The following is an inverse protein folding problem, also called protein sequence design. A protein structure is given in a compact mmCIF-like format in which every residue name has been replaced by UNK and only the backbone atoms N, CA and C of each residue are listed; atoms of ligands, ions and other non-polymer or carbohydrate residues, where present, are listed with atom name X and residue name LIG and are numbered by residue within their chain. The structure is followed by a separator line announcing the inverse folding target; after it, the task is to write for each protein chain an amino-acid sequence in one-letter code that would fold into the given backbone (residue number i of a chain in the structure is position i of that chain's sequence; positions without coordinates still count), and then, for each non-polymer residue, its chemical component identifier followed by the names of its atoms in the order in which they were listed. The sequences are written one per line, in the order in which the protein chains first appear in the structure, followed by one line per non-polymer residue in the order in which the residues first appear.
data_IF_455890838278
#
_entry.id   IF_455890838278
#
_cell.length_a   1.000
_cell.length_b   1.000
_cell.length_c   1.000
_cell.angle_alpha   90.00
_cell.angle_beta   90.00
_cell.angle_gamma   90.00
#
_symmetry.space_group_name_H-M   'P 1'
#
loop_
_entity.id
_entity.type
_entity.pdbx_description
1 polymer ?
#
# COMPACT_ATOMS: atom_id res chain seq x y z
N UNK A 1 13.05 -4.64 0.20
CA UNK A 1 12.29 -5.18 -0.81
C UNK A 1 12.71 -6.94 -1.12
N UNK A 2 12.02 -7.45 -1.41
CA UNK A 2 12.25 -8.98 -2.25
C UNK A 2 12.17 -8.40 -3.90
N UNK A 3 13.06 -8.84 -4.21
CA UNK A 3 13.09 -8.60 -5.73
C UNK A 3 12.18 -9.84 -6.86
N UNK A 4 11.95 -9.03 -7.85
CA UNK A 4 11.10 -9.93 -8.68
C UNK A 4 11.44 -11.42 -8.82
N UNK A 5 12.69 -11.85 -8.62
CA UNK A 5 13.11 -13.31 -9.21
C UNK A 5 12.88 -13.91 -7.46
N UNK A 6 13.30 -13.52 -6.32
CA UNK A 6 12.57 -13.73 -5.31
C UNK A 6 11.50 -14.31 -5.02
N UNK A 7 10.53 -12.91 -5.74
CA UNK A 7 9.31 -13.46 -5.80
C UNK A 7 8.47 -14.76 -5.92
N UNK A 8 8.70 -15.04 -7.45
CA UNK A 8 8.56 -15.78 -7.87
C UNK A 8 9.23 -17.06 -7.72
N UNK A 9 10.19 -16.95 -6.62
CA UNK A 9 11.03 -18.10 -6.55
C UNK A 9 10.01 -19.04 -4.90
N UNK A 10 8.69 -17.96 -4.37
CA UNK A 10 7.61 -18.10 -3.70
C UNK A 10 6.64 -18.84 -4.42
N UNK A 11 6.70 -18.84 -5.31
CA UNK A 11 5.38 -18.97 -6.29
C UNK A 11 4.26 -18.12 -6.51
N UNK A 12 4.81 -16.99 -6.34
CA UNK A 12 4.24 -15.55 -6.57
C UNK A 12 4.11 -14.37 -7.59
N UNK A 13 3.35 -14.02 -8.30
CA UNK A 13 3.68 -12.96 -9.18
C UNK A 13 3.69 -11.43 -8.95
N UNK A 14 4.91 -10.88 -9.40
CA UNK A 14 5.76 -10.02 -8.71
C UNK A 14 4.63 -8.61 -9.48
N UNK A 15 4.06 -7.70 -8.17
CA UNK A 15 3.47 -6.95 -8.13
C UNK A 15 4.32 -5.14 -8.40
N UNK A 16 4.01 -4.58 -9.49
CA UNK A 16 4.62 -3.10 -9.87
C UNK A 16 3.87 -2.50 -9.78
N UNK A 17 4.42 -1.44 -9.11
CA UNK A 17 3.91 0.15 -8.73
C UNK A 17 3.64 0.88 -10.02
N UNK A 18 2.73 1.25 -9.50
CA UNK A 18 1.59 1.40 -11.35
C UNK A 18 0.78 0.96 -11.68
N UNK A 19 0.53 -0.45 -10.83
CA UNK A 19 -0.62 -1.60 -11.30
C UNK A 19 -1.27 -0.84 -11.09
N UNK A 20 -2.51 -1.28 -11.62
CA UNK A 20 -4.03 -1.13 -11.17
C UNK A 20 -4.10 -1.94 -9.84
N UNK A 21 -4.74 -1.65 -8.59
CA UNK A 21 -5.25 -2.50 -7.69
C UNK A 21 -6.60 -2.11 -7.23
N UNK A 22 -7.94 -2.84 -6.72
CA UNK A 22 -8.51 -2.20 -6.26
C UNK A 22 -8.65 -1.93 -4.81
N UNK A 23 -7.24 -1.81 -3.84
CA UNK A 23 -7.62 -1.91 -2.88
C UNK A 23 -5.95 -2.36 -2.33
N UNK A 24 -5.46 -1.69 -1.07
CA UNK A 24 -3.80 -1.70 -0.75
C UNK A 24 -4.15 -2.27 1.01
N UNK A 25 -3.41 -2.99 1.00
CA UNK A 25 -2.86 -3.43 2.69
C UNK A 25 -1.48 -3.00 3.02
N UNK A 26 -1.17 -2.19 3.74
CA UNK A 26 0.35 -1.65 4.56
C UNK A 26 0.61 -2.38 5.59
N UNK A 27 1.31 -3.89 5.06
CA UNK A 27 1.99 -4.76 6.58
C UNK A 27 3.18 -4.41 6.88
N UNK A 28 3.84 -4.00 6.60
CA UNK A 28 5.44 -3.26 6.83
C UNK A 28 5.47 -1.63 6.80
N UNK A 29 6.45 -1.48 7.47
CA UNK A 29 7.00 0.20 7.64
C UNK A 29 8.38 0.56 7.19
N UNK A 30 8.31 -0.43 5.98
CA UNK A 30 9.93 0.59 5.22
C UNK A 30 9.83 1.50 4.71
N UNK A 31 10.81 2.37 5.14
CA UNK A 31 11.22 4.11 4.89
C UNK A 31 10.65 4.83 3.16
N UNK A 32 10.81 3.67 2.85
CA UNK A 32 10.48 3.38 0.87
C UNK A 32 8.88 3.99 1.28
N UNK A 33 8.00 3.32 2.10
CA UNK A 33 6.53 3.58 1.66
C UNK A 33 6.11 4.39 2.17
N UNK A 34 6.61 5.94 3.34
CA UNK A 34 6.11 6.75 3.44
C UNK A 34 6.51 7.79 2.76
N UNK A 35 6.62 7.35 0.93
CA UNK A 35 6.43 8.16 0.07
C UNK A 35 5.57 7.80 -1.30
N UNK A 36 4.55 6.80 -0.83
CA UNK A 36 3.79 6.58 -1.36
C UNK A 36 2.77 7.63 -1.85
N UNK A 37 1.81 7.42 -2.98
CA UNK A 37 0.95 8.36 -3.41
C UNK A 37 -0.37 7.13 -3.73
N UNK A 38 -1.56 8.23 -4.15
CA UNK A 38 -2.44 7.43 -4.54
C UNK A 38 -2.03 7.31 -6.22
N UNK A 39 -1.15 8.07 -6.94
CA UNK A 39 -1.10 7.80 -8.02
C UNK A 39 -0.10 6.90 -8.75
N UNK A 40 0.40 6.14 -7.75
CA UNK A 40 1.18 5.03 -7.33
C UNK A 40 -0.07 3.57 -7.33
N UNK A 41 -0.99 3.63 -7.43
CA UNK A 41 -1.96 2.60 -7.46
C UNK A 41 -3.71 2.91 -8.18
N UNK A 42 -3.13 2.99 -8.97
CA UNK A 42 -4.56 3.78 -9.98
C UNK A 42 -5.86 2.19 -10.41
N UNK A 43 -6.54 2.65 -9.78
CA UNK A 43 -7.91 2.86 -9.24
C UNK A 43 -8.39 2.03 -7.60
N UNK A 44 -7.10 2.54 -6.46
CA UNK A 44 -7.94 1.74 -5.04
C UNK A 44 -8.90 2.36 -4.92
N UNK A 45 -9.56 1.97 -4.17
CA UNK A 45 -10.90 2.53 -3.51
C UNK A 45 -10.71 2.31 -2.01
N UNK A 46 -9.68 1.38 -1.50
CA UNK A 46 -9.71 1.85 0.37
C UNK A 46 -8.27 0.90 0.65
N UNK A 47 -7.79 1.23 1.62
CA UNK A 47 -6.26 1.41 2.02
C UNK A 47 -6.60 1.01 3.31
N UNK A 48 -5.85 -0.28 4.17
CA UNK A 48 -5.60 -0.22 5.56
C UNK A 48 -4.30 -0.08 6.05
N UNK A 49 -3.64 0.54 6.69
CA UNK A 49 -2.40 0.93 7.20
C UNK A 49 -2.66 0.53 8.68
N UNK A 50 -1.49 -0.99 8.74
CA UNK A 50 -1.24 -1.49 9.80
C UNK A 50 -0.32 -0.94 10.76
N UNK A 51 0.32 -0.01 10.06
CA UNK A 51 1.81 0.39 10.73
C UNK A 51 1.84 2.00 11.22
N UNK A 52 0.47 2.45 10.48
CA UNK A 52 0.97 4.04 10.63
C UNK A 52 1.51 4.45 10.05
N UNK A 53 2.00 4.12 9.32
CA UNK A 53 3.11 4.93 8.12
C UNK A 53 3.06 5.55 6.85
N UNK A 54 1.88 5.61 6.45
CA UNK A 54 1.07 6.52 5.40
C UNK A 54 0.82 7.90 6.03
N UNK A 55 1.15 8.62 4.85
CA UNK A 55 0.53 9.76 4.84
C UNK A 55 -1.01 9.77 4.45
N UNK A 56 -1.94 9.91 5.20
CA UNK A 56 -3.64 9.98 4.55
C UNK A 56 -3.38 11.06 4.06
N UNK A 57 -2.82 12.20 3.74
CA UNK A 57 -3.00 13.26 2.91
C UNK A 57 -2.87 12.90 1.50
N UNK A 58 -1.70 12.08 1.54
CA UNK A 58 -1.46 11.64 0.10
C UNK A 58 -2.47 10.90 -1.06
N UNK A 59 -3.64 10.31 -0.14
CA UNK A 59 -4.48 9.44 -0.62
C UNK A 59 -5.98 10.20 -0.48
N UNK A 60 -5.94 11.37 -0.37
CA UNK A 60 -7.00 12.38 -0.77
C UNK A 60 -8.22 11.55 -1.39
N UNK A 61 -9.60 11.67 -0.78
CA UNK A 61 -10.53 10.96 -1.77
C UNK A 61 -10.15 9.20 -1.87
N UNK A 62 -9.08 8.48 -1.22
CA UNK A 62 -9.48 7.26 -1.33
C UNK A 62 -9.70 7.17 0.35
N UNK A 63 -10.53 6.28 1.02
CA UNK A 63 -10.92 5.71 2.51
C UNK A 63 -9.52 5.08 2.62
N UNK A 64 -8.92 5.70 4.17
CA UNK A 64 -7.83 4.96 4.75
C UNK A 64 -7.84 4.78 5.69
N UNK A 65 -8.07 3.70 6.63
CA UNK A 65 -8.31 2.76 7.91
C UNK A 65 -7.08 2.90 8.50
N UNK A 66 -6.30 2.75 9.79
CA UNK A 66 -5.55 2.55 10.21
C UNK A 66 -5.77 2.07 11.96
N UNK A 67 -5.11 0.59 11.76
CA UNK A 67 -5.18 -0.49 12.49
C UNK A 67 -4.85 0.10 13.81
N UNK A 68 -6.04 0.43 14.69
CA UNK A 68 -5.75 0.69 16.60
C UNK A 68 -6.03 2.49 16.80
N UNK A 69 -6.31 3.28 15.38
CA UNK A 69 -6.98 4.43 15.73
C UNK A 69 -8.61 4.15 15.37
N UNK A 70 -8.95 5.22 15.78
CA UNK A 70 -11.05 5.15 15.86
C UNK A 70 -11.13 5.24 14.33
N UNK A 71 -12.11 4.49 14.54
CA UNK A 71 -13.18 4.53 12.99
C UNK A 71 -13.58 5.76 12.63
N UNK A 72 -13.09 6.74 11.36
CA UNK A 72 -14.27 7.71 11.58
C UNK A 72 -15.10 7.31 10.64
#
# INVERSE_FOLDING_TARGET
MYTDDEIKSLGFTPFKIGGSVDGMILQADHAEYKKLTASDFPGVKAIVDGRRALDASKFAGIAVRVIGAPAN
#
